data_IF_902096386924
#
_entry.id   IF_902096386924
#
_cell.length_a   1.000
_cell.length_b   1.000
_cell.length_c   1.000
_cell.angle_alpha   90.00
_cell.angle_beta   90.00
_cell.angle_gamma   90.00
#
_symmetry.space_group_name_H-M   'P 1'
#
loop_
_entity.id
_entity.type
_entity.pdbx_description
1 polymer ?
#
# COMPACT_ATOMS: atom_id res chain seq x y z
N UNK A 1 12.86 36.52 -20.00
CA UNK A 1 12.59 35.71 -19.46
C UNK A 1 11.93 35.55 -18.44
N UNK A 2 10.98 35.06 -17.94
CA UNK A 2 9.87 34.82 -16.60
C UNK A 2 10.48 33.79 -16.52
N UNK A 3 10.73 33.16 -15.46
CA UNK A 3 10.85 32.16 -14.44
C UNK A 3 9.52 32.01 -13.43
N UNK A 4 9.00 32.00 -13.58
CA UNK A 4 7.81 31.35 -12.81
C UNK A 4 7.71 30.14 -12.06
N UNK A 5 8.52 30.40 -11.07
CA UNK A 5 8.60 29.57 -9.79
C UNK A 5 6.89 29.07 -9.36
N UNK A 6 6.24 28.16 -9.92
CA UNK A 6 5.39 27.56 -8.95
C UNK A 6 4.93 27.30 -7.73
N UNK A 7 3.98 28.03 -7.03
CA UNK A 7 3.81 28.39 -5.85
C UNK A 7 2.80 27.01 -4.89
N UNK A 8 2.94 25.80 -5.37
CA UNK A 8 2.59 24.66 -5.41
C UNK A 8 3.34 23.88 -4.56
N UNK A 9 4.56 23.81 -4.22
CA UNK A 9 5.04 22.60 -3.74
C UNK A 9 5.38 22.67 -1.92
N UNK A 10 4.51 24.34 -1.22
CA UNK A 10 5.04 24.45 0.21
C UNK A 10 3.79 23.69 0.97
N UNK A 11 2.89 23.54 0.59
CA UNK A 11 1.68 23.63 1.92
C UNK A 11 1.54 22.51 1.79
N UNK A 12 1.95 21.28 1.43
CA UNK A 12 2.00 19.83 2.41
C UNK A 12 2.96 19.54 3.33
N UNK A 13 3.81 20.54 3.32
CA UNK A 13 5.17 20.01 4.20
C UNK A 13 4.69 20.54 6.18
N UNK A 14 3.77 21.11 5.95
CA UNK A 14 3.83 22.25 7.36
C UNK A 14 2.00 21.56 8.43
N UNK A 15 1.39 20.49 7.61
CA UNK A 15 -0.08 20.16 8.71
C UNK A 15 0.40 18.99 9.45
N UNK A 16 1.41 17.98 8.84
CA UNK A 16 1.71 16.58 9.71
C UNK A 16 2.88 16.64 11.03
N UNK A 17 3.30 17.88 11.57
CA UNK A 17 4.14 17.84 12.32
C UNK A 17 3.88 17.77 14.37
N UNK A 18 2.26 17.44 14.19
CA UNK A 18 1.52 17.47 15.80
C UNK A 18 0.90 16.29 16.01
N UNK A 19 0.93 15.39 15.56
CA UNK A 19 0.15 14.12 16.02
C UNK A 19 0.96 12.74 16.34
N UNK A 20 2.37 13.19 16.06
CA UNK A 20 3.23 12.27 15.74
C UNK A 20 4.03 11.42 16.39
N UNK A 21 3.78 11.36 17.60
CA UNK A 21 4.81 10.62 18.68
C UNK A 21 4.93 9.10 18.77
N UNK A 22 3.76 8.28 18.87
CA UNK A 22 3.16 6.80 18.43
C UNK A 22 3.64 6.42 17.14
N UNK A 23 3.17 6.97 16.00
CA UNK A 23 3.19 6.70 14.41
C UNK A 23 4.89 7.08 13.77
N UNK A 24 5.86 7.70 14.30
CA UNK A 24 7.08 8.09 14.37
C UNK A 24 7.82 6.90 13.74
N UNK A 25 7.58 5.35 14.52
CA UNK A 25 8.83 3.73 14.24
C UNK A 25 8.40 3.26 12.70
N UNK A 26 6.92 3.72 12.45
CA UNK A 26 6.68 3.05 11.56
C UNK A 26 7.05 4.08 10.08
N UNK A 27 7.16 5.30 10.76
CA UNK A 27 7.12 6.12 8.93
C UNK A 27 8.79 6.32 8.25
N UNK A 28 8.11 6.13 7.37
CA UNK A 28 9.51 5.42 6.46
C UNK A 28 8.63 4.93 4.94
N UNK A 29 9.92 4.77 4.35
CA UNK A 29 9.35 3.81 2.78
C UNK A 29 9.66 2.30 3.12
N UNK A 30 8.93 1.62 2.76
CA UNK A 30 9.01 -0.33 2.93
C UNK A 30 8.58 -0.95 1.52
N UNK A 31 9.43 -1.67 0.78
CA UNK A 31 9.27 -2.45 -0.25
C UNK A 31 9.86 -3.85 0.51
N UNK A 32 8.71 -4.55 -0.84
CA UNK A 32 8.47 -5.99 -0.82
C UNK A 32 7.72 -6.69 -1.64
N UNK A 33 7.52 -8.46 -1.46
CA UNK A 33 6.91 -9.07 -2.09
C UNK A 33 5.56 -9.64 -1.26
N UNK A 34 4.77 -10.10 -1.99
CA UNK A 34 3.47 -11.16 -1.80
C UNK A 34 3.60 -12.57 -2.55
N UNK A 35 2.64 -13.29 -1.90
CA UNK A 35 2.36 -14.22 -2.61
C UNK A 35 0.82 -14.07 -2.92
N UNK A 36 0.24 -14.98 -4.01
CA UNK A 36 -1.25 -15.33 -4.16
C UNK A 36 -1.53 -14.59 -5.86
N UNK A 37 -3.03 -15.42 -5.81
CA UNK A 37 -3.48 -14.65 -7.79
C UNK A 37 -5.07 -14.32 -7.45
N UNK A 38 -5.65 -13.97 -8.07
CA UNK A 38 -7.23 -13.81 -8.14
C UNK A 38 -7.37 -13.35 -9.69
N UNK A 39 -8.34 -13.42 -9.90
CA UNK A 39 -9.35 -13.56 -11.17
C UNK A 39 -9.96 -11.59 -11.01
N UNK A 40 -9.82 -11.05 -11.72
CA UNK A 40 -10.84 -9.52 -11.58
C UNK A 40 -11.47 -9.82 -12.05
N UNK A 41 -13.18 -9.14 -11.21
CA UNK A 41 -14.50 -9.48 -11.55
C UNK A 41 -14.21 -8.16 -13.20
N UNK A 42 -15.65 -9.74 -13.53
CA UNK A 42 -16.25 -8.40 -14.95
C UNK A 42 -16.85 -7.43 -14.77
N UNK A 43 -16.83 -6.76 -15.84
CA UNK A 43 -16.53 -7.23 -17.00
C UNK A 43 -14.48 -6.54 -16.99
N UNK A 44 -13.39 -7.46 -16.60
CA UNK A 44 -11.95 -6.81 -16.83
C UNK A 44 -12.14 -7.94 -18.80
N UNK A 45 -11.75 -7.35 -19.16
CA UNK A 45 -11.28 -7.65 -20.68
C UNK A 45 -10.24 -8.37 -20.80
N UNK A 46 -9.73 -8.53 -19.84
CA UNK A 46 -8.87 -9.94 -19.44
C UNK A 46 -9.06 -11.00 -18.34
N UNK A 47 -9.24 -11.92 -18.96
CA UNK A 47 -9.53 -13.17 -17.84
C UNK A 47 -8.36 -13.85 -17.41
N UNK A 48 -7.38 -13.02 -17.29
CA UNK A 48 -6.51 -13.29 -17.21
C UNK A 48 -6.09 -12.90 -15.11
N UNK A 49 -5.38 -14.11 -14.20
CA UNK A 49 -4.89 -13.99 -12.84
C UNK A 49 -4.49 -12.51 -13.20
N UNK A 50 -4.33 -12.09 -12.16
CA UNK A 50 -3.15 -10.58 -11.31
C UNK A 50 -3.09 -11.48 -10.42
N UNK A 51 -1.31 -10.98 -10.36
CA UNK A 51 -0.77 -11.62 -8.78
C UNK A 51 -0.45 -10.17 -7.73
N UNK A 52 -1.34 -9.67 -7.02
CA UNK A 52 -1.28 -8.52 -6.75
C UNK A 52 0.01 -8.37 -5.20
N UNK A 53 0.58 -7.64 -5.18
CA UNK A 53 1.38 -7.89 -4.08
C UNK A 53 3.09 -8.38 -4.15
N UNK A 54 2.89 -9.10 -5.92
CA UNK A 54 4.30 -9.89 -6.44
C UNK A 54 5.18 -8.81 -5.90
N UNK A 55 5.30 -7.90 -6.37
CA UNK A 55 5.97 -6.30 -6.20
C UNK A 55 5.48 -5.57 -5.36
N UNK A 56 5.77 -4.59 -4.35
CA UNK A 56 5.09 -3.14 -3.60
C UNK A 56 6.04 -2.72 -3.17
N UNK A 57 5.73 -1.13 -3.06
CA UNK A 57 6.54 0.04 -2.39
C UNK A 57 5.24 0.37 -1.60
N UNK A 58 5.23 1.17 -0.74
CA UNK A 58 4.83 1.74 0.33
C UNK A 58 5.47 2.81 1.30
N UNK A 59 4.62 3.91 1.37
CA UNK A 59 5.34 4.81 2.12
C UNK A 59 4.28 4.92 3.39
N UNK A 60 4.86 4.61 4.85
CA UNK A 60 4.05 5.24 5.99
C UNK A 60 4.57 6.80 6.26
N UNK A 61 3.47 7.05 6.89
CA UNK A 61 3.52 8.84 7.04
C UNK A 61 2.08 9.07 8.03
N UNK A 62 2.44 9.52 9.16
CA UNK A 62 1.61 10.13 9.94
C UNK A 62 -0.04 8.99 10.40
N UNK A 63 0.24 7.87 10.50
CA UNK A 63 -0.61 6.78 10.57
C UNK A 63 -1.69 6.49 9.24
N UNK A 64 -0.98 6.89 8.56
CA UNK A 64 -1.42 6.35 7.05
C UNK A 64 -0.44 5.55 6.01
N UNK A 65 -0.37 4.26 5.71
CA UNK A 65 0.14 3.15 4.85
C UNK A 65 -0.42 3.65 3.54
N UNK A 66 0.12 4.08 2.27
CA UNK A 66 0.06 4.25 0.96
C UNK A 66 0.74 3.24 0.21
N UNK A 67 0.51 2.93 -1.41
CA UNK A 67 1.30 2.93 -1.85
C UNK A 67 0.86 1.91 -3.28
N UNK A 68 1.68 1.10 -4.14
CA UNK A 68 1.32 0.72 -4.75
C UNK A 68 2.04 -1.02 -4.96
N UNK A 69 1.33 -1.30 -5.88
CA UNK A 69 1.79 -2.67 -6.18
C UNK A 69 1.98 -3.12 -7.76
N UNK A 70 2.70 -3.86 -8.23
CA UNK A 70 2.79 -4.31 -9.40
C UNK A 70 3.37 -6.08 -9.49
N UNK A 71 2.62 -6.35 -10.88
CA UNK A 71 2.88 -7.98 -10.90
C UNK A 71 3.93 -8.21 -12.65
N UNK A 72 4.61 -9.53 -12.48
CA UNK A 72 5.52 -9.40 -13.78
C UNK A 72 4.46 -9.26 -15.28
N UNK A 73 2.92 -9.29 -15.62
CA UNK A 73 2.10 -9.15 -16.21
C UNK A 73 2.05 -7.52 -16.09
N UNK A 74 2.71 -6.60 -15.83
CA UNK A 74 2.50 -5.22 -15.69
C UNK A 74 1.46 -4.70 -15.23
N UNK A 75 0.47 -5.96 -14.32
CA UNK A 75 -0.88 -5.26 -13.83
C UNK A 75 -0.57 -4.61 -12.44
N UNK A 76 -0.82 -3.57 -11.96
CA UNK A 76 -0.96 -2.95 -11.40
C UNK A 76 -1.93 -2.48 -10.57
N UNK A 77 -1.86 -1.94 -9.33
CA UNK A 77 -2.78 -0.83 -8.39
C UNK A 77 -2.42 -0.26 -7.19
N UNK A 78 -3.25 0.17 -6.75
CA UNK A 78 -2.76 1.15 -5.38
C UNK A 78 -3.59 0.16 -3.77
N UNK A 79 -2.27 1.08 -3.01
CA UNK A 79 -3.20 0.35 -1.48
C UNK A 79 -3.22 1.60 -0.55
N UNK A 80 -4.46 1.71 0.13
CA UNK A 80 -3.94 2.37 1.19
C UNK A 80 -4.71 1.71 2.76
N UNK A 81 -4.16 2.13 3.63
CA UNK A 81 -4.51 1.57 4.96
C UNK A 81 -4.05 1.96 6.18
N UNK A 82 -4.97 2.25 7.00
CA UNK A 82 -4.69 3.07 8.52
C UNK A 82 -4.33 2.17 9.88
N UNK A 83 -3.50 2.70 10.45
CA UNK A 83 -2.93 2.33 11.70
C UNK A 83 -4.22 1.99 12.61
N UNK A 84 -4.87 0.88 13.12
CA UNK A 84 -5.85 0.54 14.15
C UNK A 84 -5.46 0.70 15.56
N UNK A 85 -4.05 -0.53 15.40
CA UNK A 85 -3.34 -0.34 16.62
C UNK A 85 -1.57 -0.29 16.89
N UNK A 86 -1.31 0.25 17.91
CA UNK A 86 0.41 0.30 17.73
C UNK A 86 0.69 0.47 19.11
N UNK A 87 1.66 -0.51 19.67
CA UNK A 87 2.93 -0.85 20.68
C UNK A 87 3.89 -0.02 20.48
N UNK A 88 4.37 -0.46 21.78
CA UNK A 88 6.28 0.31 21.31
C UNK A 88 7.10 -0.51 20.30
N UNK A 89 6.73 -1.88 20.19
CA UNK A 89 7.47 -2.66 19.03
C UNK A 89 6.86 -3.09 17.61
N UNK A 90 5.19 -3.02 17.79
CA UNK A 90 5.08 -3.11 16.08
C UNK A 90 3.39 -2.30 16.17
N UNK A 91 2.80 -2.29 14.59
CA UNK A 91 1.89 -1.54 14.54
C UNK A 91 0.71 -2.70 13.54
N UNK A 92 -0.29 -2.56 13.75
CA UNK A 92 -1.04 -2.99 12.49
C UNK A 92 -1.94 -1.92 11.89
N UNK A 93 -1.58 -2.13 10.35
CA UNK A 93 -2.60 -1.55 9.55
C UNK A 93 -3.51 -2.67 9.15
N UNK A 94 -4.41 -1.73 8.70
CA UNK A 94 -5.53 -2.19 7.48
C UNK A 94 -5.60 -1.34 6.61
N UNK A 95 -6.35 -2.02 5.49
CA UNK A 95 -6.42 -1.27 4.53
C UNK A 95 -7.13 -1.62 3.66
N UNK A 96 -7.45 -1.15 2.20
CA UNK A 96 -8.11 -1.31 0.75
C UNK A 96 -6.84 -1.14 -0.43
N UNK A 97 -7.08 -2.69 -0.99
CA UNK A 97 -6.02 -2.35 -2.25
C UNK A 97 -7.16 -2.91 -3.60
N UNK A 98 -6.36 -1.95 -4.72
CA UNK A 98 -7.26 -1.56 -5.79
C UNK A 98 -6.31 -2.22 -6.90
N UNK A 99 -7.21 -2.23 -8.19
CA UNK A 99 -6.43 -2.92 -9.32
C UNK A 99 -6.40 -1.93 -10.46
N UNK A 100 -5.76 -1.27 -11.39
CA UNK A 100 -5.87 -0.43 -12.53
C UNK A 100 -5.90 -0.97 -13.53
N UNK A 101 -7.63 -0.92 -14.19
CA UNK A 101 -7.72 -1.63 -15.49
C UNK A 101 -6.93 -0.96 -16.31
N UNK A 102 -6.95 -2.05 -17.78
CA UNK A 102 -6.52 -1.36 -18.72
C UNK A 102 -7.35 -0.20 -19.57
N UNK A 103 -8.26 0.09 -19.35
CA UNK A 103 -9.78 1.31 -19.27
C UNK A 103 -8.90 2.05 -18.82
N UNK A 104 -8.28 2.03 -17.45
CA UNK A 104 -7.43 3.52 -16.85
C UNK A 104 -8.35 3.42 -15.26
N UNK A 105 -9.77 3.35 -15.00
CA UNK A 105 -10.29 2.41 -13.79
C UNK A 105 -9.64 2.18 -12.83
N UNK A 106 -9.86 2.62 -11.54
CA UNK A 106 -9.12 1.80 -10.58
C UNK A 106 -10.74 1.15 -9.80
N UNK A 107 -9.99 -0.35 -9.34
CA UNK A 107 -11.20 -1.07 -8.86
C UNK A 107 -11.04 -1.66 -7.85
N UNK A 108 -11.72 -1.57 -6.61
CA UNK A 108 -12.28 -1.72 -5.08
C UNK A 108 -11.62 -3.38 -5.52
N UNK A 109 -10.27 -3.50 -5.28
CA UNK A 109 -10.41 -5.18 -5.35
C UNK A 109 -10.62 -6.06 -4.28
N UNK A 110 -10.53 -5.39 -3.13
CA UNK A 110 -10.19 -6.39 -1.49
C UNK A 110 -9.83 -5.36 -0.20
N UNK A 111 -9.31 -6.02 1.00
CA UNK A 111 -8.58 -5.31 1.93
C UNK A 111 -7.40 -6.06 2.15
N UNK A 112 -6.86 -5.63 3.05
CA UNK A 112 -4.91 -5.69 3.37
C UNK A 112 -4.80 -5.79 5.10
N UNK A 113 -4.23 -6.41 5.51
CA UNK A 113 -3.80 -6.25 7.14
C UNK A 113 -2.18 -6.58 7.25
N UNK A 114 -1.31 -5.45 7.52
CA UNK A 114 0.13 -5.79 7.94
C UNK A 114 0.50 -5.33 9.22
N UNK A 115 1.39 -6.25 9.85
CA UNK A 115 2.04 -5.72 10.87
C UNK A 115 3.31 -5.29 10.67
N UNK A 116 3.81 -3.93 11.12
CA UNK A 116 4.95 -3.17 11.15
C UNK A 116 5.60 -3.65 12.32
N UNK A 117 6.75 -4.64 12.16
CA UNK A 117 7.55 -4.83 13.38
C UNK A 117 8.85 -4.03 13.57
N UNK A 118 9.03 -2.64 14.15
CA UNK A 118 9.41 -2.09 14.34
C UNK A 118 11.25 -1.89 14.87
N UNK A 119 11.25 -3.16 15.14
CA UNK A 119 12.70 -3.55 15.87
C UNK A 119 13.89 -4.31 14.77
N UNK A 120 12.33 -5.36 14.06
CA UNK A 120 13.56 -5.61 12.76
C UNK A 120 13.41 -5.24 11.83
N UNK A 121 12.51 -3.96 11.36
CA UNK A 121 12.03 -3.08 10.21
C UNK A 121 11.72 -4.13 9.18
N UNK A 122 10.79 -5.16 9.42
CA UNK A 122 10.14 -5.67 8.47
C UNK A 122 8.79 -5.40 8.98
N UNK A 123 8.10 -6.22 7.93
CA UNK A 123 6.52 -6.09 7.89
C UNK A 123 6.18 -7.71 7.25
N UNK A 124 4.56 -8.27 7.67
CA UNK A 124 4.28 -9.19 7.44
C UNK A 124 2.84 -9.17 7.20
N UNK A 125 2.07 -9.05 6.45
CA UNK A 125 0.62 -9.15 6.23
C UNK A 125 -0.13 -9.90 5.46
N UNK A 126 -1.84 -10.04 4.80
CA UNK A 126 -2.39 -10.61 4.07
C UNK A 126 -2.87 -9.72 3.64
N UNK A 127 -3.43 -9.83 2.61
CA UNK A 127 -4.47 -9.69 1.27
C UNK A 127 -5.56 -10.27 0.82
N UNK A 128 -7.25 -10.13 0.76
CA UNK A 128 -8.16 -11.02 0.35
C UNK A 128 -8.65 -9.75 -0.52
N UNK A 129 -9.63 -10.92 -1.93
CA UNK A 129 -10.63 -10.12 -2.11
C UNK A 129 -12.10 -10.14 -2.18
N UNK A 130 -12.19 -8.77 -2.59
CA UNK A 130 -13.85 -8.73 -1.79
C UNK A 130 -15.35 -9.83 -2.69
N UNK A 131 -14.54 -10.36 -3.86
CA UNK A 131 -14.77 -11.36 -4.81
C UNK A 131 -15.03 -12.42 -5.15
N UNK A 132 -14.30 -13.09 -4.28
CA UNK A 132 -14.08 -14.54 -4.17
C UNK A 132 -13.08 -14.84 -2.56
N UNK A 133 -12.98 -16.30 -2.26
CA UNK A 133 -11.99 -16.58 -1.66
C UNK A 133 -10.61 -16.48 -1.88
N UNK A 134 -10.06 -15.92 -2.85
CA UNK A 134 -8.75 -15.68 -3.46
C UNK A 134 -7.79 -14.55 -2.41
N UNK A 135 -7.15 -15.03 -2.09
CA UNK A 135 -6.06 -14.47 -1.10
C UNK A 135 -4.91 -14.37 -0.95
N UNK A 136 -3.92 -13.95 0.21
CA UNK A 136 -2.23 -13.82 -0.24
C UNK A 136 -1.53 -13.42 1.19
N UNK A 137 -0.14 -13.12 1.13
CA UNK A 137 0.70 -13.02 1.79
C UNK A 137 1.37 -11.70 1.43
N UNK A 138 1.97 -10.65 2.40
CA UNK A 138 2.23 -9.51 2.39
C UNK A 138 3.68 -9.69 2.82
N UNK A 139 5.05 -9.94 2.25
CA UNK A 139 6.76 -9.61 3.22
C UNK A 139 6.99 -8.03 3.32
N UNK A 140 7.47 -7.47 3.58
CA UNK A 140 8.35 -6.48 2.93
C UNK A 140 9.96 -6.01 4.41
N UNK A 141 10.32 -4.89 4.24
CA UNK A 141 11.32 -4.50 4.28
C UNK A 141 11.77 -2.54 4.64
N UNK A 142 11.83 -1.98 5.13
CA UNK A 142 11.82 -0.84 5.72
C UNK A 142 13.56 -0.47 4.92
N UNK A 143 13.51 0.48 4.47
CA UNK A 143 14.47 1.15 3.21
C UNK A 143 14.92 2.09 3.47
N UNK A 144 14.28 3.41 4.14
CA UNK A 144 14.65 4.55 4.30
C UNK A 144 13.92 5.05 5.51
#
# INVERSE_FOLDING_TARGET
MSKKLSFFSIALLVVMALANRGFSQATGRWLGTGTGETVPPSPASTPVPIHPWQEWMGDFNAGEFVGVWLDEDENYGQFRGKIILSTPDEALCRGKWTWLRQSGDLVDMGSFEIIFKYNDWVCEGKWSTNYNLDNGTIEGKRIE
#
